data_IF_860177563963
#
_entry.id   IF_860177563963
#
_cell.length_a   1.000
_cell.length_b   1.000
_cell.length_c   1.000
_cell.angle_alpha   90.00
_cell.angle_beta   90.00
_cell.angle_gamma   90.00
#
_symmetry.space_group_name_H-M   'P 1'
#
loop_
_entity.id
_entity.type
_entity.pdbx_description
1 polymer ?
#
# COMPACT_ATOMS: atom_id res chain seq x y z
N UNK A 1 -50.83 -9.79 -31.60
CA UNK A 1 -49.14 -9.54 -31.61
C UNK A 1 -49.11 -8.80 -30.59
N UNK A 2 -48.49 -9.65 -29.39
CA UNK A 2 -47.83 -8.74 -28.28
C UNK A 2 -46.42 -8.72 -28.26
N UNK A 3 -45.94 -7.38 -28.74
CA UNK A 3 -44.65 -7.05 -28.98
C UNK A 3 -43.63 -7.64 -28.16
N UNK A 4 -42.59 -8.46 -28.03
CA UNK A 4 -41.37 -8.80 -26.91
C UNK A 4 -40.73 -7.88 -26.47
N UNK A 5 -41.08 -6.32 -26.08
CA UNK A 5 -40.50 -5.55 -24.74
C UNK A 5 -41.13 -5.56 -23.42
N UNK A 6 -39.62 -6.12 -22.91
CA UNK A 6 -39.82 -6.69 -21.36
C UNK A 6 -39.14 -7.54 -20.96
N UNK A 7 -38.05 -7.69 -21.49
CA UNK A 7 -36.45 -7.91 -20.56
C UNK A 7 -36.24 -6.75 -19.33
N UNK A 8 -37.20 -6.95 -18.56
CA UNK A 8 -36.46 -6.05 -16.82
C UNK A 8 -34.92 -6.25 -16.87
N UNK A 9 -34.41 -5.02 -17.06
CA UNK A 9 -32.66 -4.87 -17.38
C UNK A 9 -32.86 -4.72 -15.72
N UNK A 10 -32.42 -6.28 -14.95
CA UNK A 10 -31.96 -6.51 -13.67
C UNK A 10 -31.01 -5.55 -13.01
N UNK A 11 -31.05 -4.64 -12.77
CA UNK A 11 -29.93 -3.19 -12.35
C UNK A 11 -29.50 -4.17 -11.14
N UNK A 12 -28.52 -4.25 -12.02
CA UNK A 12 -27.06 -5.09 -10.44
C UNK A 12 -27.20 -3.73 -9.54
N UNK A 13 -27.72 -3.98 -8.23
CA UNK A 13 -27.64 -3.16 -6.93
C UNK A 13 -25.97 -2.73 -7.32
N UNK A 14 -25.47 -1.50 -7.27
CA UNK A 14 -23.94 -1.65 -7.28
C UNK A 14 -23.76 -1.62 -5.99
N UNK A 15 -22.48 -2.62 -5.38
CA UNK A 15 -22.24 -2.62 -4.08
C UNK A 15 -21.67 -1.25 -3.46
N UNK A 16 -22.37 -1.18 -2.43
CA UNK A 16 -21.96 0.45 -1.88
C UNK A 16 -20.69 -0.28 -1.48
N UNK A 17 -19.91 0.42 -1.59
CA UNK A 17 -18.33 0.47 -1.35
C UNK A 17 -18.18 1.18 0.43
N UNK A 18 -17.61 0.49 0.78
CA UNK A 18 -17.18 0.55 2.07
C UNK A 18 -16.37 1.46 2.37
N UNK A 19 -17.02 2.72 3.00
CA UNK A 19 -15.92 4.34 3.27
C UNK A 19 -15.21 4.40 4.22
N UNK A 20 -13.77 4.70 4.59
CA UNK A 20 -13.46 5.16 5.23
C UNK A 20 -13.63 6.10 6.39
N UNK A 21 -14.44 6.31 7.67
CA UNK A 21 -14.78 7.03 8.84
C UNK A 21 -13.82 8.14 8.20
N UNK A 22 -14.27 9.57 8.55
CA UNK A 22 -13.48 10.80 8.34
C UNK A 22 -12.68 10.72 9.53
N UNK A 23 -13.17 10.31 10.75
CA UNK A 23 -12.12 11.01 11.81
C UNK A 23 -11.25 9.47 12.34
N UNK A 24 -10.97 8.14 11.63
CA UNK A 24 -10.66 7.14 12.01
C UNK A 24 -9.53 7.10 12.33
N UNK A 25 -8.69 6.84 13.01
CA UNK A 25 -7.33 6.35 13.14
C UNK A 25 -6.82 5.38 14.10
N UNK A 26 -6.25 4.51 13.23
CA UNK A 26 -5.94 2.99 13.65
C UNK A 26 -5.27 3.24 14.97
N UNK A 27 -5.42 2.17 15.71
CA UNK A 27 -4.59 2.76 17.64
C UNK A 27 -3.29 1.30 17.52
N UNK A 28 -3.50 0.47 16.47
CA UNK A 28 -2.75 -1.02 16.38
C UNK A 28 -1.88 -1.22 15.45
N UNK A 29 -0.56 -1.57 15.34
CA UNK A 29 0.31 -1.88 14.05
C UNK A 29 -0.92 -2.90 13.48
N UNK A 30 -1.00 -2.95 11.66
CA UNK A 30 -1.75 -3.87 11.00
C UNK A 30 -3.24 -3.78 11.11
N UNK A 31 -3.88 -2.51 11.70
CA UNK A 31 -5.06 -2.23 11.83
C UNK A 31 -5.49 -1.68 10.49
N UNK A 32 -4.77 -1.04 9.87
CA UNK A 32 -5.04 -0.10 8.99
C UNK A 32 -3.74 0.15 8.09
N UNK A 33 -3.76 -0.54 6.84
CA UNK A 33 -2.72 -0.16 5.51
C UNK A 33 -3.05 0.55 4.75
N UNK A 34 -2.45 1.67 4.47
CA UNK A 34 -2.96 2.70 3.33
C UNK A 34 -1.90 2.48 1.90
N UNK A 35 -2.56 1.70 0.80
CA UNK A 35 -1.97 1.79 0.03
C UNK A 35 -1.87 2.67 -1.48
N UNK A 36 -1.66 2.77 -2.42
CA UNK A 36 -1.34 4.21 -3.42
C UNK A 36 -0.23 3.85 -4.20
N UNK A 37 -0.56 4.13 -5.71
CA UNK A 37 0.78 4.00 -6.73
C UNK A 37 1.17 5.51 -7.21
N UNK A 38 2.31 5.68 -7.38
CA UNK A 38 3.02 6.76 -7.83
C UNK A 38 3.50 6.04 -9.63
N UNK A 39 2.79 6.76 -10.25
CA UNK A 39 3.36 6.72 -12.22
C UNK A 39 4.76 7.61 -11.94
N UNK A 40 5.56 7.85 -12.73
CA UNK A 40 6.70 8.22 -13.52
C UNK A 40 6.89 8.27 -14.77
N UNK A 41 7.54 9.14 -15.60
CA UNK A 41 7.53 8.95 -16.71
C UNK A 41 8.73 9.51 -17.37
N UNK A 42 9.11 8.86 -18.36
CA UNK A 42 10.51 9.36 -19.07
C UNK A 42 10.41 8.79 -20.91
N UNK A 43 9.89 10.07 -21.39
CA UNK A 43 9.63 10.31 -22.40
C UNK A 43 8.20 9.61 -23.00
N UNK A 44 7.99 8.80 -23.84
CA UNK A 44 7.08 7.42 -23.35
C UNK A 44 6.74 6.54 -22.80
N UNK A 45 8.09 6.61 -21.87
CA UNK A 45 7.88 4.70 -21.23
C UNK A 45 7.40 5.46 -19.99
N UNK A 46 6.15 4.46 -19.42
CA UNK A 46 5.89 4.68 -17.99
C UNK A 46 6.43 3.26 -17.28
N UNK A 47 6.40 3.95 -15.97
CA UNK A 47 6.69 2.81 -14.84
C UNK A 47 5.81 3.00 -13.44
N UNK A 48 5.92 2.13 -12.35
CA UNK A 48 4.74 2.54 -11.37
C UNK A 48 5.59 2.38 -10.34
N UNK A 49 5.14 2.72 -9.36
CA UNK A 49 5.73 2.38 -7.64
C UNK A 49 4.37 2.10 -6.68
N UNK A 50 4.08 0.42 -6.55
CA UNK A 50 3.15 0.29 -6.25
C UNK A 50 3.69 0.62 -4.60
N UNK A 51 3.10 1.66 -3.53
CA UNK A 51 3.27 1.65 -1.96
C UNK A 51 2.48 1.08 -1.20
N UNK A 52 3.16 0.64 -0.04
CA UNK A 52 2.01 0.01 1.24
C UNK A 52 2.64 0.72 2.52
N UNK A 53 2.01 1.09 3.38
CA UNK A 53 2.43 1.56 4.67
C UNK A 53 1.15 1.47 5.61
N UNK A 54 1.97 1.12 6.81
CA UNK A 54 1.28 1.19 8.32
C UNK A 54 0.91 2.42 8.86
N UNK A 55 -0.74 2.95 8.76
CA UNK A 55 -1.01 4.15 9.67
C UNK A 55 -0.81 4.45 10.91
N UNK A 56 -0.37 3.18 11.24
CA UNK A 56 -0.08 3.18 12.84
C UNK A 56 1.09 3.11 13.25
N UNK A 57 1.73 2.19 12.61
CA UNK A 57 3.38 2.45 13.04
C UNK A 57 4.69 2.72 11.91
N UNK A 58 3.94 3.60 11.21
CA UNK A 58 4.52 3.90 9.91
C UNK A 58 5.68 2.75 9.04
N UNK A 59 5.00 1.69 9.24
CA UNK A 59 6.06 0.75 8.65
C UNK A 59 5.71 0.23 7.19
N UNK A 60 6.72 0.75 5.97
CA UNK A 60 6.25 0.49 4.66
C UNK A 60 7.22 -0.41 3.98
N UNK A 61 6.18 -0.88 2.59
CA UNK A 61 6.93 -1.17 2.00
C UNK A 61 6.80 -0.99 0.49
N UNK A 62 7.16 -1.01 -0.68
CA UNK A 62 7.00 -0.40 -2.42
C UNK A 62 7.72 -1.57 -2.87
N UNK A 63 6.86 -1.78 -4.21
CA UNK A 63 7.37 -2.52 -5.13
C UNK A 63 7.30 -1.55 -6.60
N UNK A 64 8.77 -1.30 -7.28
CA UNK A 64 8.29 -0.91 -8.85
C UNK A 64 8.06 -1.98 -10.09
N UNK A 65 6.85 -1.70 -10.97
CA UNK A 65 6.54 -2.28 -11.94
C UNK A 65 6.63 -1.35 -13.29
N UNK A 66 6.49 -2.47 -14.25
CA UNK A 66 6.60 -1.90 -15.91
C UNK A 66 4.77 -1.05 -16.32
N UNK A 67 4.12 -2.31 -15.25
CA UNK A 67 2.93 -1.75 -15.71
C UNK A 67 2.01 -1.77 -14.44
N UNK A 68 0.82 -1.11 -14.68
CA UNK A 68 -0.34 -1.16 -13.31
C UNK A 68 -1.44 -1.60 -13.80
N UNK A 69 -1.93 -2.28 -12.83
CA UNK A 69 -3.13 -3.22 -12.55
C UNK A 69 -3.21 -3.93 -11.81
N UNK A 70 -4.67 -4.49 -11.44
CA UNK A 70 -5.26 -5.49 -10.08
C UNK A 70 -4.62 -6.48 -9.93
N UNK A 71 -4.04 -7.22 -11.12
CA UNK A 71 -3.65 -8.92 -10.92
C UNK A 71 -2.01 -8.33 -10.36
N UNK A 72 -1.26 -7.39 -10.52
CA UNK A 72 0.26 -6.71 -10.27
C UNK A 72 0.14 -6.42 -8.95
N UNK A 73 -1.08 -5.54 -8.51
CA UNK A 73 -1.01 -5.26 -7.08
C UNK A 73 -1.67 -6.34 -6.52
N UNK A 74 -2.52 -7.03 -6.73
CA UNK A 74 -2.99 -8.78 -6.12
C UNK A 74 -1.63 -9.72 -5.72
N UNK A 75 -0.46 -9.51 -6.76
CA UNK A 75 0.43 -10.29 -6.45
C UNK A 75 1.93 -9.39 -5.74
N UNK A 76 1.79 -8.25 -5.16
CA UNK A 76 2.41 -7.27 -4.84
C UNK A 76 1.99 -7.62 -3.10
N UNK A 77 0.15 -7.57 -3.28
CA UNK A 77 0.23 -7.63 -1.91
C UNK A 77 0.28 -9.05 -1.47
N UNK A 78 -0.02 -10.11 -2.15
CA UNK A 78 0.05 -11.47 -1.82
C UNK A 78 1.73 -11.63 -1.23
N UNK A 79 2.57 -10.33 -1.74
CA UNK A 79 4.21 -10.95 -1.83
C UNK A 79 4.31 -10.10 0.40
N UNK A 80 3.82 -8.83 -0.12
CA UNK A 80 3.98 -8.09 0.78
C UNK A 80 3.40 -8.45 2.20
N UNK A 81 2.37 -8.77 2.78
CA UNK A 81 1.57 -9.46 3.82
C UNK A 81 2.31 -10.74 4.06
N UNK A 82 3.53 -11.17 3.79
CA UNK A 82 4.23 -12.33 4.08
C UNK A 82 5.65 -11.67 4.73
N UNK A 83 5.72 -10.50 3.96
CA UNK A 83 7.27 -9.58 4.73
C UNK A 83 6.33 -8.22 6.00
N UNK A 84 5.43 -8.40 5.95
CA UNK A 84 4.83 -7.54 6.81
C UNK A 84 4.99 -8.43 8.58
N UNK A 85 4.96 -7.42 9.38
CA UNK A 85 5.82 -8.30 10.71
C UNK A 85 4.19 -8.66 11.45
N UNK A 86 3.08 -8.15 11.13
CA UNK A 86 1.77 -8.32 12.08
C UNK A 86 0.33 -8.78 11.19
N UNK A 87 -0.28 -9.53 11.78
CA UNK A 87 -1.68 -9.70 10.52
C UNK A 87 -2.09 -8.24 9.90
N UNK A 88 -2.36 -8.43 8.90
CA UNK A 88 -3.56 -7.01 8.52
C UNK A 88 -4.96 -7.61 8.50
N UNK A 89 -5.69 -6.11 8.88
CA UNK A 89 -7.04 -6.06 9.01
C UNK A 89 -7.38 -5.46 8.08
N UNK A 90 -7.17 -4.18 7.93
CA UNK A 90 -8.35 -3.19 6.62
C UNK A 90 -7.25 -2.76 5.76
N UNK A 91 -7.54 -2.44 4.48
CA UNK A 91 -6.31 -1.90 3.44
C UNK A 91 -7.87 -0.81 2.97
N UNK A 92 -6.83 0.69 3.53
CA UNK A 92 -7.44 1.82 2.53
C UNK A 92 -6.89 2.11 1.10
N UNK A 93 -7.74 2.34 0.08
CA UNK A 93 -6.78 2.77 -1.54
C UNK A 93 -8.06 4.00 -1.61
N UNK A 94 -7.81 4.56 -2.93
CA UNK A 94 -8.29 4.96 -3.50
C UNK A 94 -9.19 4.69 -4.15
N UNK A 95 -9.88 5.01 -5.06
CA UNK A 95 -10.72 4.67 -6.35
C UNK A 95 -10.53 3.87 -7.75
N UNK A 96 -8.72 3.62 -7.83
CA UNK A 96 -7.98 3.46 -8.88
C UNK A 96 -8.14 1.87 -9.28
N UNK A 97 -8.72 1.86 -10.57
CA UNK A 97 -8.99 0.89 -11.45
C UNK A 97 -8.44 -0.69 -10.74
N UNK A 98 -6.71 0.02 -10.64
CA UNK A 98 -6.07 -1.22 -9.95
C UNK A 98 -6.00 -2.09 -8.43
N UNK A 99 -7.00 -1.26 -8.24
CA UNK A 99 -7.45 -1.70 -6.30
C UNK A 99 -8.84 -2.21 -6.83
N UNK A 100 -9.32 -2.55 -7.64
CA UNK A 100 -10.69 -3.17 -8.00
C UNK A 100 -10.64 -4.82 -8.45
N UNK A 101 -11.69 -5.52 -8.52
CA UNK A 101 -11.33 -6.80 -9.22
C UNK A 101 -10.26 -8.09 -8.91
N UNK A 102 -9.73 -8.07 -9.42
CA UNK A 102 -8.61 -9.61 -8.68
C UNK A 102 -7.81 -9.15 -7.33
N UNK A 103 -7.44 -8.19 -7.38
CA UNK A 103 -7.35 -7.06 -5.95
C UNK A 103 -8.42 -7.04 -4.88
N UNK A 104 -9.24 -7.22 -5.22
CA UNK A 104 -10.62 -6.89 -4.39
C UNK A 104 -10.82 -8.46 -3.73
N UNK A 105 -10.73 -9.39 -5.11
CA UNK A 105 -10.97 -10.75 -4.35
C UNK A 105 -9.66 -11.29 -3.48
N UNK A 106 -8.51 -11.14 -3.63
CA UNK A 106 -7.23 -11.44 -2.79
C UNK A 106 -7.62 -10.69 -1.33
N UNK A 107 -8.32 -9.59 -1.44
CA UNK A 107 -8.34 -9.19 0.15
C UNK A 107 -9.56 -10.04 0.89
N UNK A 108 -10.49 -10.23 -0.03
CA UNK A 108 -11.76 -11.00 0.29
C UNK A 108 -11.09 -12.36 1.02
N UNK A 109 -10.42 -12.91 0.28
CA UNK A 109 -10.22 -14.64 0.61
C UNK A 109 -9.17 -14.42 1.69
N UNK A 110 -8.51 -13.34 1.62
CA UNK A 110 -7.59 -12.99 2.88
C UNK A 110 -8.47 -12.53 4.39
N UNK A 111 -9.71 -12.39 3.85
CA UNK A 111 -10.31 -11.77 4.96
C UNK A 111 -10.23 -10.43 5.77
N UNK A 112 -9.36 -9.58 4.76
CA UNK A 112 -9.25 -8.43 5.11
C UNK A 112 -10.19 -7.67 4.56
N UNK A 113 -10.51 -6.44 5.19
CA UNK A 113 -11.65 -5.53 4.87
C UNK A 113 -11.35 -4.20 3.56
N UNK A 114 -11.85 -4.00 2.27
CA UNK A 114 -10.98 -3.38 1.90
C UNK A 114 -12.14 -1.91 2.49
N UNK A 115 -11.54 -1.27 2.24
CA UNK A 115 -12.29 0.42 2.41
C UNK A 115 -11.40 1.53 1.42
N UNK A 116 -12.65 2.15 1.13
CA UNK A 116 -12.02 3.40 0.12
C UNK A 116 -12.40 4.67 0.75
N UNK A 117 -11.12 5.68 0.41
CA UNK A 117 -11.49 6.86 0.52
C UNK A 117 -12.42 7.71 -0.41
N UNK A 118 -13.46 8.83 0.33
CA UNK A 118 -14.02 9.74 -0.49
C UNK A 118 -12.66 10.64 -1.73
N UNK A 119 -13.86 10.60 -2.94
CA UNK A 119 -13.47 11.68 -3.96
C UNK A 119 -13.38 12.44 -3.34
N UNK A 120 -12.00 13.20 -3.84
CA UNK A 120 -11.50 14.55 -3.46
C UNK A 120 -10.97 14.68 -1.83
N UNK A 121 -10.69 13.93 -1.43
CA UNK A 121 -10.42 13.93 0.22
C UNK A 121 -9.00 13.41 0.35
N UNK A 122 -8.00 14.44 0.10
CA UNK A 122 -6.75 13.92 0.28
C UNK A 122 -6.35 13.86 1.69
N UNK A 123 -6.75 14.35 3.04
CA UNK A 123 -6.54 14.16 4.27
C UNK A 123 -6.90 12.71 4.59
N UNK A 124 -7.73 11.81 3.83
CA UNK A 124 -8.07 10.61 4.13
C UNK A 124 -6.65 9.47 3.70
N UNK A 125 -5.99 9.64 2.81
CA UNK A 125 -4.33 9.01 2.47
C UNK A 125 -3.33 9.96 2.98
N UNK A 126 -2.91 10.92 3.83
CA UNK A 126 -2.48 11.63 4.01
C UNK A 126 -1.06 11.01 4.69
N UNK A 127 -1.15 9.88 5.31
CA UNK A 127 0.11 8.77 5.41
C UNK A 127 0.44 7.99 4.62
N UNK A 128 0.30 7.65 3.25
CA UNK A 128 0.60 6.91 2.10
C UNK A 128 1.23 8.22 1.45
N UNK A 129 0.55 9.68 1.15
CA UNK A 129 0.92 10.52 0.97
C UNK A 129 2.19 11.25 1.08
N UNK A 130 2.53 11.28 2.78
CA UNK A 130 3.86 11.45 3.15
C UNK A 130 4.90 10.84 2.82
N UNK A 131 4.40 9.24 2.90
CA UNK A 131 5.58 8.24 2.64
C UNK A 131 5.91 8.41 1.26
N UNK A 132 4.72 8.65 0.18
CA UNK A 132 5.42 8.86 -1.17
C UNK A 132 6.02 9.65 -1.48
N UNK A 133 5.47 10.76 -0.78
CA UNK A 133 6.66 12.07 -0.88
C UNK A 133 8.13 12.08 -0.43
N UNK A 134 8.21 11.16 0.59
CA UNK A 134 9.57 10.81 1.35
C UNK A 134 10.52 10.15 0.41
N UNK A 135 9.74 9.30 -0.11
CA UNK A 135 10.59 7.88 -1.03
C UNK A 135 10.67 8.81 -2.23
N UNK A 136 9.87 9.91 -2.85
CA UNK A 136 10.28 10.28 -4.08
C UNK A 136 11.77 11.18 -3.42
N UNK A 137 11.54 12.10 -2.63
CA UNK A 137 12.36 13.18 -2.37
C UNK A 137 13.99 12.68 -1.86
N UNK A 138 13.76 11.21 -0.92
CA UNK A 138 14.93 10.89 -0.79
C UNK A 138 15.21 9.47 -1.32
N UNK A 139 14.92 8.95 -2.16
CA UNK A 139 15.09 7.59 -3.12
C UNK A 139 14.82 7.85 -4.67
N UNK A 140 13.72 7.89 -4.85
CA UNK A 140 13.46 8.36 -6.53
C UNK A 140 13.97 9.11 -7.13
N UNK A 141 14.01 10.54 -6.64
CA UNK A 141 14.99 11.34 -8.02
C UNK A 141 16.38 10.87 -8.23
N UNK A 142 16.77 10.35 -7.02
CA UNK A 142 18.17 9.91 -6.97
C UNK A 142 18.74 8.80 -7.85
N UNK A 143 17.39 8.02 -8.29
CA UNK A 143 17.76 7.03 -9.21
C UNK A 143 16.57 6.41 -10.41
N UNK A 144 16.03 7.60 -10.77
CA UNK A 144 14.85 7.66 -11.48
C UNK A 144 15.62 7.41 -13.43
N UNK A 145 16.73 7.67 -13.78
CA UNK A 145 17.58 6.77 -14.69
C UNK A 145 17.37 5.24 -14.43
N UNK A 146 17.79 4.71 -13.41
CA UNK A 146 17.71 3.86 -13.11
C UNK A 146 16.54 2.90 -13.03
N UNK A 147 15.38 3.43 -12.87
CA UNK A 147 13.92 2.81 -12.92
C UNK A 147 13.60 2.42 -14.14
N UNK A 148 14.04 3.36 -15.48
CA UNK A 148 13.78 3.13 -16.65
C UNK A 148 14.15 1.84 -17.57
N UNK A 149 16.09 1.86 -16.78
CA UNK A 149 17.35 1.42 -17.38
C UNK A 149 16.95 0.08 -16.80
N UNK A 150 17.32 -0.50 -15.44
CA UNK A 150 17.42 -1.30 -15.36
C UNK A 150 15.93 -2.04 -14.08
N UNK A 151 15.20 -1.83 -13.85
CA UNK A 151 14.08 -2.02 -12.91
C UNK A 151 14.44 -3.28 -12.01
N UNK A 152 15.05 -4.04 -11.82
CA UNK A 152 15.34 -5.18 -11.19
C UNK A 152 16.39 -4.86 -9.94
N UNK A 153 17.29 -3.89 -10.55
CA UNK A 153 18.53 -3.33 -9.97
C UNK A 153 17.95 -1.84 -9.31
N UNK A 154 17.08 -0.90 -9.82
CA UNK A 154 16.17 -0.12 -8.73
C UNK A 154 15.39 -0.80 -7.70
N UNK A 155 14.61 -1.78 -7.72
CA UNK A 155 13.94 -2.98 -6.90
C UNK A 155 14.60 -2.75 -5.59
N UNK A 156 16.30 -3.68 -6.06
CA UNK A 156 17.46 -4.18 -5.08
C UNK A 156 17.69 -2.72 -4.10
N UNK A 157 17.96 -1.98 -4.94
CA UNK A 157 17.83 -0.37 -4.05
C UNK A 157 16.78 0.13 -3.49
N UNK A 158 15.81 -0.07 -3.75
CA UNK A 158 14.47 0.61 -3.03
C UNK A 158 14.55 -0.42 -1.71
N UNK A 159 14.61 -1.84 -1.93
CA UNK A 159 14.53 -2.74 -0.83
C UNK A 159 15.38 -2.31 0.04
N UNK A 160 16.94 -2.11 -0.15
CA UNK A 160 17.87 -1.51 1.01
C UNK A 160 17.66 0.03 1.72
N UNK A 161 16.57 0.62 0.37
CA UNK A 161 15.85 2.11 1.21
C UNK A 161 14.98 1.92 2.37
N UNK A 162 14.50 0.88 1.45
CA UNK A 162 13.06 0.54 2.70
C UNK A 162 13.35 0.10 3.87
N UNK A 163 14.70 -0.56 4.19
CA UNK A 163 14.97 -1.11 5.53
C UNK A 163 15.82 -0.31 6.13
N UNK A 164 16.62 0.57 5.40
CA UNK A 164 17.03 1.92 6.49
C UNK A 164 15.66 2.86 6.81
N UNK A 165 14.56 2.75 6.04
CA UNK A 165 13.34 3.65 6.22
C UNK A 165 12.83 3.27 7.57
N UNK A 166 12.74 1.65 7.62
CA UNK A 166 11.76 0.92 8.46
C UNK A 166 12.88 0.43 10.11
N UNK A 167 14.06 0.64 9.58
CA UNK A 167 14.39 0.16 10.65
C UNK A 167 16.11 1.03 11.40
N UNK A 168 16.06 1.90 10.89
CA UNK A 168 17.54 3.05 11.28
C UNK A 168 16.82 4.75 11.43
N UNK A 169 16.29 4.99 10.31
CA UNK A 169 14.89 6.39 10.39
C UNK A 169 14.17 6.78 11.64
N UNK A 170 14.10 7.90 12.37
CA UNK A 170 13.23 7.96 13.46
C UNK A 170 12.06 8.91 12.60
N UNK A 171 11.13 8.43 13.46
CA UNK A 171 9.76 9.18 12.79
C UNK A 171 9.39 9.66 13.79
N UNK A 172 8.86 11.43 13.54
CA UNK A 172 8.38 11.98 14.90
C UNK A 172 6.92 11.68 15.25
N UNK A 173 6.46 11.04 14.10
CA UNK A 173 4.80 10.54 14.66
C UNK A 173 5.18 8.99 15.75
N UNK A 174 5.91 8.63 15.72
CA UNK A 174 6.69 7.60 16.57
C UNK A 174 7.51 7.66 17.58
N UNK A 175 7.59 8.61 18.03
CA UNK A 175 8.30 9.58 19.34
C UNK A 175 9.62 9.77 18.82
N UNK A 176 10.19 9.29 18.07
CA UNK A 176 11.68 9.51 17.19
C UNK A 176 12.37 8.02 17.25
N UNK A 177 11.50 6.74 17.50
CA UNK A 177 11.60 5.89 17.36
C UNK A 177 11.61 5.31 15.79
N UNK A 178 12.35 4.13 15.48
CA UNK A 178 11.82 3.72 14.18
C UNK A 178 10.37 2.78 13.92
N UNK A 179 10.15 2.75 12.91
CA UNK A 179 8.90 1.96 12.69
C UNK A 179 8.64 0.10 13.22
N UNK A 180 10.43 -0.15 13.31
CA UNK A 180 10.42 -1.50 13.62
C UNK A 180 10.42 -1.35 15.27
N UNK A 181 11.48 -0.27 15.93
CA UNK A 181 11.35 -0.26 17.15
C UNK A 181 9.69 -0.01 17.94
N UNK A 182 9.07 1.21 17.15
CA UNK A 182 8.11 0.90 17.71
C UNK A 182 6.96 -0.41 17.83
N UNK A 183 7.06 -0.61 16.22
CA UNK A 183 6.17 -2.02 16.70
C UNK A 183 6.69 -3.26 17.67
N UNK A 184 8.04 -2.94 18.02
CA UNK A 184 8.73 -4.36 18.78
C UNK A 184 8.03 -4.16 20.63
N UNK A 185 8.14 -2.82 20.24
CA UNK A 185 7.88 -2.03 21.75
C UNK A 185 6.15 -2.37 21.77
N UNK A 186 5.66 -2.44 20.82
CA UNK A 186 4.19 -2.34 21.21
C UNK A 186 3.75 -4.15 20.83
N UNK A 187 4.46 -5.00 20.41
CA UNK A 187 3.98 -6.39 20.15
C UNK A 187 4.93 -7.27 20.35
N UNK A 188 4.49 -8.07 21.27
CA UNK A 188 5.61 -9.22 21.73
C UNK A 188 5.59 -9.78 21.06
N UNK A 189 4.51 -10.07 19.88
CA UNK A 189 4.26 -11.21 18.98
C UNK A 189 4.59 -11.12 18.02
N UNK A 190 5.58 -9.96 17.18
CA UNK A 190 5.37 -9.61 15.90
C UNK A 190 6.44 -10.53 15.22
N UNK A 191 6.58 -11.00 14.11
CA UNK A 191 7.37 -11.40 13.33
C UNK A 191 8.53 -11.27 12.78
N UNK A 192 9.23 -10.89 12.91
CA UNK A 192 10.56 -9.67 13.09
C UNK A 192 11.72 -11.00 13.01
N UNK A 193 11.72 -11.78 12.30
CA UNK A 193 12.89 -12.70 12.46
C UNK A 193 14.23 -12.42 12.72
N UNK A 194 14.55 -10.75 11.60
CA UNK A 194 15.33 -10.12 11.66
C UNK A 194 16.13 -9.20 12.36
N UNK A 195 15.37 -9.28 13.35
CA UNK A 195 16.05 -8.46 14.54
C UNK A 195 16.91 -8.78 15.52
N UNK A 196 16.85 -10.34 15.70
CA UNK A 196 17.46 -10.91 17.06
C UNK A 196 19.21 -11.35 16.60
N UNK A 197 19.87 -10.04 15.82
CA UNK A 197 21.32 -10.33 15.52
C UNK A 197 21.81 -9.74 17.29
N UNK A 198 22.14 -10.89 18.04
CA UNK A 198 22.46 -10.27 19.15
C UNK A 198 23.83 -9.78 18.66
N UNK A 199 24.34 -8.89 19.43
CA UNK A 199 25.54 -8.43 19.63
C UNK A 199 26.53 -9.07 20.83
#
# INVERSE_FOLDING_TARGET
RLSARGKARLIKKRSVKPRRPKQYRPVKTGELIGMDAIELRMGDLRRYIITMIDEHSDYALALAVPSLNSDITSHFFSKATKLFPVAIRQVVTDNGKEFLGNFDKTLQEASIKHIWTYPYTPKMNATCERFNRTLREQFIEFNELLLFEDLNLFNQRMAEYLVLYNSKRPHKSLELMTPVDYILRESKNCNMWWTHTEH
#
